data_IF_256780884936
#
_entry.id   IF_256780884936
#
_cell.length_a   1.000
_cell.length_b   1.000
_cell.length_c   1.000
_cell.angle_alpha   90.00
_cell.angle_beta   90.00
_cell.angle_gamma   90.00
#
_symmetry.space_group_name_H-M   'P 1'
#
loop_
_entity.id
_entity.type
_entity.pdbx_description
1 polymer ?
#
# COMPACT_ATOMS: atom_id res chain seq x y z
N UNK A 1 68.75 -28.58 16.19
CA UNK A 1 68.35 -28.02 14.33
C UNK A 1 67.14 -28.13 14.87
N UNK A 2 66.30 -26.93 14.51
CA UNK A 2 65.05 -26.34 14.84
C UNK A 2 64.55 -26.45 13.13
N UNK A 3 63.52 -27.33 13.00
CA UNK A 3 63.02 -27.36 11.46
C UNK A 3 61.72 -26.59 11.78
N UNK A 4 61.78 -25.80 11.36
CA UNK A 4 60.57 -24.99 10.99
C UNK A 4 59.47 -25.19 10.02
N UNK A 5 58.30 -25.56 10.32
CA UNK A 5 57.15 -26.41 8.93
C UNK A 5 56.32 -25.02 8.87
N UNK A 6 56.17 -24.31 7.56
CA UNK A 6 55.32 -23.26 7.64
C UNK A 6 54.43 -23.99 6.52
N UNK A 7 53.23 -23.67 6.73
CA UNK A 7 52.03 -24.29 6.10
C UNK A 7 51.61 -23.04 5.13
N UNK A 8 51.88 -23.54 4.09
CA UNK A 8 51.11 -22.29 3.32
C UNK A 8 49.88 -22.63 3.04
N UNK A 9 49.03 -21.77 3.17
CA UNK A 9 47.54 -22.26 2.89
C UNK A 9 46.80 -21.29 2.00
N UNK A 10 46.90 -22.06 0.31
CA UNK A 10 46.08 -21.65 -1.08
C UNK A 10 45.10 -20.83 -0.80
N UNK A 11 44.56 -19.76 -0.76
CA UNK A 11 43.36 -19.79 -0.31
C UNK A 11 42.83 -19.30 -2.62
N UNK A 12 42.15 -20.09 -2.98
CA UNK A 12 41.49 -20.37 -4.13
C UNK A 12 40.76 -19.22 -4.17
N UNK A 13 40.90 -18.36 -4.73
CA UNK A 13 39.61 -16.87 -5.29
C UNK A 13 39.07 -17.26 -5.99
N UNK A 14 38.32 -18.48 -5.82
CA UNK A 14 37.43 -18.77 -7.17
C UNK A 14 36.43 -17.61 -7.43
N UNK A 15 37.20 -16.66 -8.72
CA UNK A 15 35.81 -15.57 -9.01
C UNK A 15 34.76 -16.15 -9.79
N UNK A 16 33.59 -15.72 -9.04
CA UNK A 16 32.63 -16.56 -9.89
C UNK A 16 32.06 -14.79 -10.75
N UNK A 17 32.24 -15.30 -12.10
CA UNK A 17 31.54 -14.47 -13.38
C UNK A 17 30.09 -13.98 -12.66
N UNK A 18 30.40 -12.51 -12.38
CA UNK A 18 29.54 -11.58 -12.51
C UNK A 18 28.61 -11.76 -13.42
N UNK A 19 27.79 -12.25 -13.96
CA UNK A 19 26.31 -12.38 -14.92
C UNK A 19 25.64 -10.52 -15.20
N UNK A 20 25.95 -9.98 -15.41
CA UNK A 20 25.39 -8.95 -15.41
C UNK A 20 24.16 -9.07 -16.17
N UNK A 21 22.66 -9.19 -15.31
CA UNK A 21 21.49 -9.35 -16.12
C UNK A 21 20.60 -8.34 -16.34
N UNK A 22 20.43 -8.07 -17.80
CA UNK A 22 20.04 -6.70 -18.97
C UNK A 22 18.61 -7.17 -18.23
N UNK A 23 17.85 -6.23 -18.66
CA UNK A 23 16.33 -6.00 -18.06
C UNK A 23 15.88 -5.77 -19.69
N UNK A 24 15.32 -5.90 -20.55
CA UNK A 24 15.15 -5.45 -22.03
C UNK A 24 13.57 -5.56 -22.13
N UNK A 25 13.62 -4.60 -22.98
CA UNK A 25 11.81 -4.43 -23.39
C UNK A 25 11.33 -3.22 -22.38
N UNK A 26 11.71 -2.34 -21.87
CA UNK A 26 11.41 -1.59 -20.74
C UNK A 26 10.22 -0.75 -21.53
N UNK A 27 8.95 -0.31 -21.33
CA UNK A 27 8.08 0.38 -21.80
C UNK A 27 8.26 1.91 -21.02
N UNK A 28 8.47 2.08 -19.78
CA UNK A 28 8.96 3.12 -19.08
C UNK A 28 9.92 2.96 -17.58
N UNK A 29 10.27 4.13 -17.08
CA UNK A 29 11.19 3.72 -15.73
C UNK A 29 11.23 5.15 -15.38
N UNK A 30 10.91 4.74 -13.72
CA UNK A 30 10.37 5.93 -13.07
C UNK A 30 11.77 6.53 -12.68
N UNK A 31 11.44 7.54 -12.06
CA UNK A 31 12.40 7.99 -10.70
C UNK A 31 12.83 7.23 -9.75
N UNK A 32 13.45 7.57 -9.02
CA UNK A 32 14.34 6.85 -7.82
C UNK A 32 13.60 7.04 -6.71
N UNK A 33 12.67 6.64 -6.27
CA UNK A 33 11.90 6.51 -4.78
C UNK A 33 12.43 5.27 -3.58
N UNK A 34 12.84 5.65 -2.37
CA UNK A 34 13.04 5.27 -1.38
C UNK A 34 14.28 4.02 -1.88
N UNK A 35 14.89 4.49 -3.04
CA UNK A 35 15.71 3.22 -3.38
C UNK A 35 15.45 1.97 -3.90
N UNK A 36 14.04 2.22 -4.65
CA UNK A 36 13.06 0.94 -5.73
C UNK A 36 13.42 2.46 -7.22
N UNK A 37 12.75 1.46 -8.03
CA UNK A 37 12.36 2.24 -9.02
C UNK A 37 11.73 1.53 -9.93
N UNK A 38 10.91 2.27 -10.59
CA UNK A 38 9.68 1.02 -10.91
C UNK A 38 9.68 1.35 -12.25
N UNK A 39 9.54 0.07 -12.63
CA UNK A 39 10.04 -0.25 -14.23
C UNK A 39 8.31 -1.08 -15.14
N UNK A 40 8.32 -0.32 -16.31
CA UNK A 40 7.05 -0.98 -16.63
C UNK A 40 7.05 -2.12 -18.10
N UNK A 41 6.67 -3.13 -18.29
CA UNK A 41 6.69 -3.77 -19.85
C UNK A 41 5.41 -4.72 -19.61
N UNK A 42 4.52 -4.72 -21.13
CA UNK A 42 3.70 -5.08 -21.56
C UNK A 42 2.87 -4.83 -20.29
N UNK A 43 2.08 -3.61 -20.24
CA UNK A 43 1.01 -3.41 -18.78
C UNK A 43 1.10 -3.97 -17.41
N UNK A 44 2.52 -4.81 -17.10
CA UNK A 44 2.40 -5.00 -15.67
C UNK A 44 3.76 -3.79 -15.00
N UNK A 45 3.81 -4.03 -14.11
CA UNK A 45 4.93 -3.17 -13.50
C UNK A 45 5.93 -4.03 -12.50
N UNK A 46 7.32 -3.98 -12.13
CA UNK A 46 7.89 -4.76 -11.60
C UNK A 46 8.45 -3.11 -10.81
N UNK A 47 9.85 -3.58 -9.84
CA UNK A 47 10.70 -2.93 -9.27
C UNK A 47 12.07 -3.88 -9.19
N UNK A 48 13.00 -2.37 -9.47
CA UNK A 48 14.33 -2.66 -9.29
C UNK A 48 14.98 -1.96 -8.32
N UNK A 49 15.89 -2.09 -7.83
CA UNK A 49 17.26 -1.62 -7.00
C UNK A 49 17.80 -0.79 -7.26
N UNK A 50 18.68 0.27 -7.08
CA UNK A 50 19.79 1.16 -7.34
C UNK A 50 20.69 0.50 -8.60
N UNK A 51 21.08 -0.91 -8.20
CA UNK A 51 21.85 -1.45 -8.94
C UNK A 51 21.07 -1.99 -10.32
N UNK A 52 19.87 -1.79 -10.37
CA UNK A 52 19.69 -2.51 -11.08
C UNK A 52 18.91 -3.65 -11.10
N UNK A 53 19.04 -4.53 -9.47
CA UNK A 53 18.58 -6.06 -9.59
C UNK A 53 16.74 -5.88 -9.37
N UNK A 54 16.36 -6.85 -10.10
CA UNK A 54 14.60 -7.28 -9.96
C UNK A 54 14.58 -7.44 -8.58
N UNK A 55 14.13 -6.84 -8.20
CA UNK A 55 13.84 -6.81 -6.39
C UNK A 55 12.54 -7.96 -6.67
N UNK A 56 11.16 -7.31 -7.28
CA UNK A 56 10.00 -7.43 -7.32
C UNK A 56 9.18 -7.42 -8.45
N UNK A 57 8.65 -8.69 -8.86
CA UNK A 57 8.98 -9.04 -10.42
C UNK A 57 7.19 -8.57 -10.82
N UNK A 58 7.36 -8.82 -12.17
CA UNK A 58 6.55 -7.99 -13.08
C UNK A 58 5.00 -8.76 -12.34
N UNK A 59 3.90 -7.55 -12.02
CA UNK A 59 2.78 -8.11 -11.64
C UNK A 59 1.84 -6.78 -11.76
N UNK A 60 0.47 -6.74 -11.76
CA UNK A 60 -0.86 -6.03 -12.68
C UNK A 60 -1.53 -5.30 -11.53
N UNK A 61 -1.17 -5.78 -10.46
CA UNK A 61 -2.33 -5.64 -8.97
C UNK A 61 -1.39 -4.13 -7.89
N UNK A 62 -0.50 -3.41 -8.77
CA UNK A 62 0.44 -2.37 -8.88
C UNK A 62 -0.63 -1.37 -8.52
N UNK A 63 -0.72 -0.19 -7.49
CA UNK A 63 -1.63 1.22 -8.28
C UNK A 63 -0.26 1.92 -8.02
N UNK A 64 -0.72 2.96 -9.26
CA UNK A 64 0.06 4.05 -9.74
C UNK A 64 -0.36 4.87 -8.78
N UNK A 65 0.04 6.11 -8.84
CA UNK A 65 0.57 7.71 -8.19
C UNK A 65 0.80 8.14 -8.85
N UNK A 66 0.06 9.48 -9.03
CA UNK A 66 0.50 10.63 -9.78
C UNK A 66 0.94 11.47 -9.18
N UNK A 67 2.14 12.10 -9.84
CA UNK A 67 3.40 12.21 -9.45
C UNK A 67 3.60 13.94 -10.27
N UNK A 68 4.22 14.77 -10.05
CA UNK A 68 4.42 15.61 -11.51
C UNK A 68 5.48 14.87 -12.34
N UNK A 69 6.11 13.68 -11.78
CA UNK A 69 7.10 13.06 -13.11
C UNK A 69 6.10 12.19 -13.32
N UNK A 70 5.11 11.93 -13.93
CA UNK A 70 3.70 10.89 -14.22
C UNK A 70 3.41 10.05 -13.14
N UNK A 71 2.75 9.04 -13.84
CA UNK A 71 1.46 7.75 -13.09
C UNK A 71 2.47 6.51 -13.00
N UNK A 72 2.58 6.39 -12.13
CA UNK A 72 3.59 5.13 -12.06
C UNK A 72 3.52 4.37 -10.35
N UNK A 73 3.86 3.43 -10.03
CA UNK A 73 3.80 2.58 -8.29
C UNK A 73 5.53 3.21 -7.97
N UNK A 74 4.61 3.12 -6.77
CA UNK A 74 6.46 3.92 -5.57
C UNK A 74 5.89 3.66 -4.09
N UNK A 75 7.23 3.17 -4.08
CA UNK A 75 7.59 3.34 -2.47
C UNK A 75 6.91 4.31 -1.74
N UNK A 76 6.28 4.81 -0.70
CA UNK A 76 6.59 5.86 0.42
C UNK A 76 6.30 5.03 1.92
N UNK A 77 6.88 5.52 2.83
CA UNK A 77 7.35 5.14 3.62
C UNK A 77 7.23 3.41 4.12
N UNK A 78 7.83 3.24 2.65
CA UNK A 78 8.77 1.67 3.08
C UNK A 78 7.17 0.49 2.52
N UNK A 79 6.01 1.34 1.69
CA UNK A 79 4.66 0.49 1.56
C UNK A 79 4.51 1.09 0.04
N UNK A 80 3.99 0.40 -0.52
CA UNK A 80 3.65 0.33 -1.97
C UNK A 80 2.14 0.34 -2.12
N UNK A 81 1.58 0.64 -2.92
CA UNK A 81 -0.48 0.44 -2.80
C UNK A 81 -0.24 -0.93 -4.04
N UNK A 82 -1.15 -1.60 -3.45
CA UNK A 82 -1.97 -2.74 -4.10
C UNK A 82 -3.52 -2.61 -4.24
N UNK A 83 -3.90 -3.50 -5.02
CA UNK A 83 -5.14 -3.45 -5.37
C UNK A 83 -5.71 -5.17 -5.72
N UNK A 84 -6.61 -6.28 -4.94
CA UNK A 84 -7.19 -6.84 -5.33
C UNK A 84 -8.33 -6.84 -5.63
N UNK A 85 -9.09 -7.81 -6.64
CA UNK A 85 -10.94 -7.80 -6.98
C UNK A 85 -11.46 -8.97 -6.29
N UNK A 86 -12.46 -8.70 -5.84
CA UNK A 86 -13.46 -10.05 -5.01
C UNK A 86 -14.70 -9.60 -4.93
N UNK A 87 -15.49 -10.60 -5.74
CA UNK A 87 -16.57 -10.44 -5.81
C UNK A 87 -17.32 -9.25 -7.33
N UNK A 88 -16.29 -8.53 -7.95
CA UNK A 88 -16.40 -7.72 -8.43
C UNK A 88 -16.19 -6.41 -8.01
N UNK A 89 -15.77 -6.19 -6.61
CA UNK A 89 -15.46 -4.76 -5.67
C UNK A 89 -14.16 -4.83 -5.64
N UNK A 90 -13.55 -3.74 -5.99
CA UNK A 90 -11.55 -3.52 -6.01
C UNK A 90 -11.51 -2.94 -4.61
N UNK A 91 -10.80 -4.19 -3.66
CA UNK A 91 -10.13 -3.59 -2.32
C UNK A 91 -8.67 -3.39 -2.45
N UNK A 92 -8.28 -2.63 -1.81
CA UNK A 92 -6.92 -2.11 -1.32
C UNK A 92 -6.00 -2.02 -0.18
N UNK A 93 -4.53 -2.87 -0.34
CA UNK A 93 -3.84 -3.23 0.25
C UNK A 93 -1.89 -2.47 0.35
N UNK A 94 -1.58 -3.30 0.74
CA UNK A 94 -0.14 -2.69 0.62
C UNK A 94 0.94 -3.69 1.04
N UNK A 95 2.18 -3.95 0.11
CA UNK A 95 3.16 -4.54 0.19
C UNK A 95 4.47 -3.84 0.33
N UNK A 96 5.54 -4.82 1.14
CA UNK A 96 7.10 -4.20 1.58
C UNK A 96 8.01 -3.83 -0.17
N UNK A 97 9.12 -3.72 0.83
CA UNK A 97 9.87 -3.78 -0.34
C UNK A 97 10.76 -4.94 -1.31
N UNK A 98 10.40 -5.58 -0.39
CA UNK A 98 10.72 -7.18 -1.51
C UNK A 98 9.41 -7.67 -1.59
N UNK A 99 8.29 -7.73 -1.67
CA UNK A 99 7.04 -7.45 -2.52
C UNK A 99 5.90 -8.25 -1.80
N UNK A 100 6.14 -8.72 -0.25
CA UNK A 100 5.60 -9.30 0.25
C UNK A 100 4.51 -8.20 1.07
N UNK A 101 3.05 -8.96 1.10
CA UNK A 101 1.58 -8.28 1.20
C UNK A 101 1.87 -8.37 3.00
N UNK A 102 1.58 -7.01 3.23
CA UNK A 102 2.10 -6.41 4.81
C UNK A 102 0.40 -6.19 5.28
N UNK A 103 -0.39 -5.54 4.09
CA UNK A 103 -1.95 -5.28 4.89
C UNK A 103 -2.38 -5.98 3.94
N UNK A 104 -3.09 -6.84 3.66
CA UNK A 104 -4.19 -7.48 2.85
C UNK A 104 -4.85 -6.81 2.14
N UNK A 105 -5.73 -6.48 0.67
CA UNK A 105 -6.76 -6.27 0.20
C UNK A 105 -7.78 -6.20 0.87
N UNK A 106 -8.21 -5.46 1.62
CA UNK A 106 -9.56 -5.22 2.48
C UNK A 106 -10.32 -3.66 2.46
N UNK A 107 -9.50 -2.73 2.33
CA UNK A 107 -9.87 -1.28 2.39
C UNK A 107 -10.93 -0.77 0.82
N UNK A 108 -11.76 -0.40 0.92
CA UNK A 108 -12.66 0.22 -0.45
C UNK A 108 -11.95 1.03 -1.01
N UNK A 109 -11.09 1.99 -0.45
CA UNK A 109 -10.21 2.87 -1.01
C UNK A 109 -9.06 3.01 -0.20
N UNK A 110 -7.72 3.93 -0.91
CA UNK A 110 -6.65 3.90 0.21
C UNK A 110 -5.64 4.38 -0.40
N UNK A 111 -5.06 5.70 0.45
CA UNK A 111 -3.78 6.64 -0.23
C UNK A 111 -2.47 5.76 -0.20
N UNK A 112 -1.93 6.90 -1.05
CA UNK A 112 -0.61 6.20 -0.48
C UNK A 112 0.31 6.67 0.68
N UNK A 113 0.91 6.01 1.64
CA UNK A 113 1.13 6.54 2.99
C UNK A 113 2.57 7.83 2.29
N UNK A 114 2.06 8.78 3.14
CA UNK A 114 3.31 9.88 3.30
C UNK A 114 3.69 10.03 4.94
N UNK A 115 4.58 10.32 5.30
CA UNK A 115 5.55 10.42 6.57
C UNK A 115 5.11 9.55 7.57
N UNK A 116 4.85 8.10 6.98
CA UNK A 116 4.46 7.06 8.14
C UNK A 116 2.90 7.09 8.48
N UNK A 117 2.18 7.96 7.80
CA UNK A 117 0.54 7.54 7.46
C UNK A 117 0.17 7.54 5.91
N UNK A 118 -1.17 6.70 6.22
CA UNK A 118 -2.17 6.69 4.77
C UNK A 118 -3.27 6.95 6.04
N UNK A 119 -4.61 7.43 4.60
CA UNK A 119 -6.12 7.33 4.81
C UNK A 119 -6.35 5.83 4.14
N UNK A 120 -7.40 5.15 4.76
CA UNK A 120 -7.81 4.36 4.11
C UNK A 120 -9.60 4.11 4.40
N UNK A 121 -10.39 3.68 3.14
CA UNK A 121 -11.47 3.59 3.83
C UNK A 121 -11.74 1.76 4.25
N UNK A 122 -12.02 1.85 5.58
CA UNK A 122 -12.46 0.57 6.57
C UNK A 122 -13.35 0.08 6.36
N UNK A 123 -13.96 -0.86 5.97
CA UNK A 123 -15.59 -1.65 5.56
C UNK A 123 -15.34 -2.35 7.09
N UNK A 124 -16.80 -1.86 7.68
CA UNK A 124 -17.26 -2.58 8.88
C UNK A 124 -18.52 -2.98 8.48
N UNK A 125 -19.16 -4.44 9.52
CA UNK A 125 -20.49 -4.74 9.03
C UNK A 125 -20.97 -4.34 10.46
N UNK A 126 -22.19 -4.11 10.39
CA UNK A 126 -23.13 -4.07 11.73
C UNK A 126 -23.98 -5.25 11.56
N UNK A 127 -24.27 -5.75 12.62
CA UNK A 127 -25.50 -6.61 13.18
C UNK A 127 -26.70 -5.85 13.40
N UNK A 128 -27.66 -5.71 13.24
CA UNK A 128 -28.45 -4.52 13.15
C UNK A 128 -29.96 -5.71 13.82
N UNK A 129 -30.40 -6.72 13.84
CA UNK A 129 -30.89 -7.73 14.03
C UNK A 129 -30.76 -9.13 13.22
N UNK A 130 -31.72 -9.60 14.12
CA UNK A 130 -32.19 -11.25 13.34
C UNK A 130 -33.70 -11.46 12.82
N UNK A 131 -34.18 -11.70 11.70
CA UNK A 131 -34.49 -11.68 11.13
C UNK A 131 -34.94 -13.49 11.24
N UNK A 132 -36.13 -14.10 12.37
CA UNK A 132 -36.14 -15.20 12.62
C UNK A 132 -36.23 -16.42 12.00
N UNK A 133 -37.65 -15.95 10.84
CA UNK A 133 -38.14 -16.92 9.85
C UNK A 133 -37.28 -17.19 8.89
N UNK A 134 -36.27 -16.64 8.60
CA UNK A 134 -34.88 -16.78 7.77
C UNK A 134 -33.51 -17.29 8.52
N UNK A 135 -33.68 -17.31 9.77
CA UNK A 135 -32.43 -17.57 10.68
C UNK A 135 -31.27 -16.53 10.03
N UNK A 136 -31.50 -15.33 9.43
CA UNK A 136 -30.78 -14.87 9.14
C UNK A 136 -30.23 -13.06 9.70
N UNK A 137 -28.90 -12.77 9.89
CA UNK A 137 -29.04 -11.96 11.03
C UNK A 137 -29.12 -10.30 9.67
N UNK A 138 -30.02 -9.52 10.09
CA UNK A 138 -30.13 -8.21 8.81
C UNK A 138 -28.04 -7.35 9.61
N UNK A 139 -28.51 -6.80 8.83
CA UNK A 139 -26.69 -6.55 8.35
C UNK A 139 -26.68 -5.09 7.94
N UNK A 140 -25.53 -4.27 8.55
CA UNK A 140 -25.71 -3.00 7.36
C UNK A 140 -23.91 -3.03 7.16
N UNK A 141 -24.01 -2.27 6.09
CA UNK A 141 -21.91 -2.28 5.74
C UNK A 141 -21.98 -0.85 5.98
N UNK A 142 -20.98 -0.08 6.62
CA UNK A 142 -20.25 0.78 6.70
C UNK A 142 -18.76 1.14 6.08
N UNK A 143 -18.48 2.32 6.24
CA UNK A 143 -17.13 2.78 5.51
C UNK A 143 -17.05 3.61 6.78
N UNK A 144 -15.12 3.61 7.21
CA UNK A 144 -15.18 4.96 8.14
C UNK A 144 -13.61 5.14 7.10
N UNK A 145 -13.28 6.17 6.69
CA UNK A 145 -12.16 7.31 6.69
C UNK A 145 -11.30 6.76 8.40
N UNK A 146 -9.83 6.05 8.24
CA UNK A 146 -9.51 5.91 9.09
C UNK A 146 -7.58 6.32 8.57
N UNK A 147 -6.92 6.68 9.45
CA UNK A 147 -5.61 6.87 9.28
C UNK A 147 -4.87 5.50 10.13
N UNK A 148 -3.99 4.93 9.49
CA UNK A 148 -2.98 3.73 9.67
C UNK A 148 -1.48 4.56 9.76
N UNK A 149 -1.09 3.39 10.36
CA UNK A 149 0.61 2.76 10.59
C UNK A 149 0.69 2.18 9.11
N UNK A 150 2.24 2.17 8.95
CA UNK A 150 3.10 0.87 8.08
C UNK A 150 2.19 -0.32 8.22
N UNK A 151 2.09 -0.33 9.58
CA UNK A 151 2.03 -1.80 9.89
C UNK A 151 0.23 -2.10 10.46
N UNK A 152 -0.46 -1.41 9.54
CA UNK A 152 -1.70 -1.63 9.29
C UNK A 152 -2.43 -0.84 10.69
N UNK A 153 -1.95 -0.59 11.79
CA UNK A 153 -2.58 -0.20 12.92
C UNK A 153 -3.43 1.06 12.52
N UNK A 154 -5.07 1.09 13.38
CA UNK A 154 -5.91 2.04 12.92
C UNK A 154 -4.91 3.02 13.71
N UNK A 155 -4.94 4.72 13.70
CA UNK A 155 -4.36 5.36 14.62
C UNK A 155 -6.06 6.34 15.04
N UNK A 156 -6.62 6.72 13.78
CA UNK A 156 -7.92 7.71 14.50
C UNK A 156 -8.84 7.20 13.11
N UNK A 157 -10.02 7.48 13.61
CA UNK A 157 -11.62 7.82 13.00
C UNK A 157 -11.47 9.11 12.52
N UNK A 158 -11.66 9.33 11.23
CA UNK A 158 -11.88 11.03 10.71
C UNK A 158 -13.65 11.10 10.53
N UNK A 159 -14.19 10.24 10.07
CA UNK A 159 -15.39 9.98 10.14
C UNK A 159 -16.03 8.84 10.66
N UNK A 160 -16.26 9.37 12.22
CA UNK A 160 -16.38 8.48 13.21
C UNK A 160 -18.11 7.77 13.52
N UNK A 161 -19.41 8.68 12.45
CA UNK A 161 -20.27 8.12 12.35
C UNK A 161 -20.35 6.81 10.79
N UNK A 162 -19.52 7.02 10.32
CA UNK A 162 -18.79 6.00 9.27
C UNK A 162 -19.69 6.48 7.62
N UNK A 163 -19.80 5.73 6.67
CA UNK A 163 -20.90 6.30 5.81
C UNK A 163 -21.39 4.72 5.53
N UNK A 164 -22.61 4.70 4.97
CA UNK A 164 -23.48 3.56 5.02
C UNK A 164 -22.88 3.21 3.23
N UNK A 165 -22.78 2.05 3.23
CA UNK A 165 -22.55 1.29 1.79
C UNK A 165 -23.10 -0.02 1.08
N UNK A 166 -23.45 -0.37 0.27
CA UNK A 166 -24.07 -1.84 -0.47
C UNK A 166 -23.01 -2.06 -1.14
N UNK A 167 -22.41 -3.58 -0.88
CA UNK A 167 -21.28 -4.14 -1.11
C UNK A 167 -21.83 -4.83 -2.18
N UNK A 168 -22.30 -4.21 -3.07
CA UNK A 168 -22.92 -4.68 -5.00
C UNK A 168 -21.85 -3.87 -5.69
N UNK A 169 -21.62 -5.02 -6.74
CA UNK A 169 -20.57 -4.77 -7.72
C UNK A 169 -20.62 -3.65 -8.76
N UNK A 170 -21.91 -3.22 -9.22
CA UNK A 170 -23.06 -2.10 -9.77
C UNK A 170 -22.41 -0.74 -9.14
N UNK A 171 -23.07 -0.64 -7.50
CA UNK A 171 -22.65 0.29 -6.91
C UNK A 171 -21.50 0.68 -6.43
N UNK A 172 -20.51 -0.57 -6.45
CA UNK A 172 -18.90 -0.09 -5.93
C UNK A 172 -18.01 -0.62 -7.37
N UNK A 173 -18.42 -0.25 -8.84
CA UNK A 173 -17.82 0.06 -9.99
C UNK A 173 -16.47 0.68 -9.81
N UNK A 174 -16.61 2.08 -9.01
CA UNK A 174 -15.70 2.82 -8.68
C UNK A 174 -15.65 3.09 -7.35
N UNK A 175 -14.32 3.00 -6.73
CA UNK A 175 -13.97 2.97 -5.16
C UNK A 175 -14.92 4.35 -4.62
N UNK A 176 -15.42 3.95 -3.52
CA UNK A 176 -15.42 5.55 -3.22
C UNK A 176 -14.64 6.00 -2.74
N UNK A 177 -14.89 7.53 -2.92
CA UNK A 177 -13.51 8.49 -2.49
C UNK A 177 -13.49 9.04 -0.69
N UNK A 178 -12.57 9.39 -0.83
CA UNK A 178 -11.47 9.18 0.63
C UNK A 178 -12.01 11.23 0.34
N UNK A 179 -12.50 11.38 1.26
CA UNK A 179 -13.09 13.36 1.47
C UNK A 179 -11.89 14.07 2.25
N UNK A 180 -11.28 13.49 2.73
CA UNK A 180 -9.87 14.05 3.73
C UNK A 180 -8.63 13.93 3.45
N UNK A 181 -8.47 14.87 3.41
CA UNK A 181 -6.76 14.84 2.95
C UNK A 181 -5.51 15.54 4.47
N UNK A 182 -4.39 15.05 4.50
CA UNK A 182 -3.55 15.43 5.17
C UNK A 182 -2.81 16.41 5.31
N UNK A 183 -3.30 17.74 6.25
CA UNK A 183 -2.30 19.23 5.91
C UNK A 183 -1.21 18.60 6.52
N UNK A 184 -0.74 18.27 7.87
CA UNK A 184 0.71 17.96 8.26
C UNK A 184 0.48 16.64 9.53
N UNK A 185 1.72 16.35 10.27
CA UNK A 185 1.17 15.47 10.63
C UNK A 185 0.16 14.95 11.71
N UNK A 186 -0.24 16.07 12.30
CA UNK A 186 -1.65 16.46 13.47
C UNK A 186 -2.50 16.75 12.75
N UNK A 187 -2.68 17.94 11.09
CA UNK A 187 -3.51 18.49 10.79
C UNK A 187 -4.28 17.88 9.29
N UNK A 188 -5.35 17.77 9.71
CA UNK A 188 -6.48 17.18 8.49
C UNK A 188 -7.71 18.16 7.92
N UNK A 189 -7.66 18.03 6.29
CA UNK A 189 -8.56 18.93 5.99
C UNK A 189 -9.84 18.05 5.90
N UNK A 190 -10.94 18.26 6.17
CA UNK A 190 -12.29 17.04 5.62
C UNK A 190 -13.49 17.98 4.95
N UNK A 191 -13.30 17.20 3.64
CA UNK A 191 -14.86 18.00 3.01
C UNK A 191 -16.01 17.35 3.37
N UNK A 192 -16.46 18.27 3.81
CA UNK A 192 -18.15 18.03 4.55
C UNK A 192 -19.51 17.71 3.09
N UNK A 193 -20.08 17.55 3.25
CA UNK A 193 -21.28 17.58 2.39
C UNK A 193 -21.95 18.30 1.54
N UNK A 194 -21.65 19.42 2.10
CA UNK A 194 -21.90 21.23 1.67
C UNK A 194 -20.56 21.94 0.96
N UNK A 195 -19.47 20.48 0.50
CA UNK A 195 -18.42 20.74 -0.09
C UNK A 195 -17.52 21.98 0.41
N UNK A 196 -17.38 22.40 2.37
CA UNK A 196 -17.22 23.03 2.50
C UNK A 196 -15.38 22.11 3.28
N UNK A 197 -14.98 22.64 3.75
CA UNK A 197 -13.28 22.16 4.36
C UNK A 197 -13.83 22.47 5.70
N UNK A 198 -13.79 21.34 6.74
CA UNK A 198 -13.54 21.18 8.00
C UNK A 198 -12.25 21.04 8.60
N UNK A 199 -11.15 21.82 9.26
CA UNK A 199 -9.86 21.56 9.52
C UNK A 199 -9.70 20.62 10.78
N UNK A 200 -9.36 19.83 11.19
CA UNK A 200 -9.41 19.42 12.81
C UNK A 200 -8.02 18.37 13.16
N UNK A 201 -7.51 18.85 14.06
CA UNK A 201 -5.98 18.24 14.62
C UNK A 201 -6.90 16.87 15.45
N UNK A 202 -5.94 16.10 14.74
CA UNK A 202 -5.72 14.54 15.02
C UNK A 202 -4.65 14.22 16.17
N UNK A 203 -4.53 14.28 17.60
CA UNK A 203 -3.52 14.17 18.30
C UNK A 203 -3.12 12.59 17.79
N UNK A 204 -1.56 12.46 18.26
CA UNK A 204 -0.83 11.03 17.88
C UNK A 204 -1.60 10.36 19.73
N UNK A 205 -2.13 9.26 19.56
CA UNK A 205 -2.17 8.39 20.61
C UNK A 205 -0.98 7.90 21.12
N UNK A 206 -0.28 8.40 21.67
CA UNK A 206 1.09 8.31 22.52
C UNK A 206 0.66 7.70 23.90
N UNK A 207 0.25 6.38 24.10
CA UNK A 207 -0.21 5.20 24.58
C UNK A 207 1.45 4.99 25.31
N UNK A 208 1.84 5.62 25.91
CA UNK A 208 2.97 5.14 26.80
C UNK A 208 2.94 3.88 27.51
#
# INVERSE_FOLDING_TARGET
MKNTVILLLTTILSTAPIYSQSIENIDYISPVHENMIAIKKNNQWAFINTKGDLVINFRTDLVKTNTEHGNYPMFNSERCLIKSAKNGITYFGYIDKLGNTIIEPQFLNATTFKDGKAIVLKLQKEIVGRNDILEKNVVYHKYFEVVITPNGKDIHYINPDGTNVSLDKEFLRKPPEINSKRISNTLYAIKGENNKWIITQIENQTKN
#
